data_IF_408592694948
#
_entry.id   IF_408592694948
#
_cell.length_a   1.000
_cell.length_b   1.000
_cell.length_c   1.000
_cell.angle_alpha   90.00
_cell.angle_beta   90.00
_cell.angle_gamma   90.00
#
_symmetry.space_group_name_H-M   'P 1'
#
loop_
_entity.id
_entity.type
_entity.pdbx_description
1 polymer ?
#
# COMPACT_ATOMS: atom_id res chain seq x y z
N UNK A 1 -7.49 -14.03 10.19
CA UNK A 1 -8.87 -13.71 11.42
C UNK A 1 -9.89 -14.67 11.06
N UNK A 2 -10.76 -14.53 12.34
CA UNK A 2 -11.91 -15.76 12.24
C UNK A 2 -12.77 -15.07 11.31
N UNK A 3 -13.42 -15.57 10.28
CA UNK A 3 -15.26 -15.18 9.81
C UNK A 3 -15.93 -14.75 11.08
N UNK A 4 -16.97 -13.41 11.28
CA UNK A 4 -17.18 -13.04 11.98
C UNK A 4 -16.63 -11.78 12.76
N UNK A 5 -15.36 -11.60 12.39
CA UNK A 5 -14.50 -10.46 12.66
C UNK A 5 -14.37 -8.99 12.21
N UNK A 6 -15.29 -9.42 11.03
CA UNK A 6 -15.12 -8.15 10.02
C UNK A 6 -16.71 -7.82 9.80
N UNK A 7 -17.17 -6.49 9.73
CA UNK A 7 -18.08 -6.49 9.14
C UNK A 7 -18.20 -6.35 7.45
N UNK A 8 -19.43 -6.29 6.95
CA UNK A 8 -20.22 -6.56 5.38
C UNK A 8 -19.10 -5.76 4.66
N UNK A 9 -18.29 -4.20 5.09
CA UNK A 9 -18.02 -3.69 4.49
C UNK A 9 -15.97 -3.78 4.49
N UNK A 10 -16.06 -5.31 5.26
CA UNK A 10 -14.33 -6.00 5.03
C UNK A 10 -14.04 -5.29 6.28
N UNK A 11 -14.36 -4.19 6.90
CA UNK A 11 -13.67 -3.86 8.34
C UNK A 11 -13.48 -4.73 9.64
N UNK A 12 -12.67 -4.51 10.38
CA UNK A 12 -12.68 -5.26 12.19
C UNK A 12 -13.50 -4.93 12.67
N UNK A 13 -14.19 -5.44 13.24
CA UNK A 13 -15.58 -5.47 14.22
C UNK A 13 -14.81 -4.74 15.07
N UNK A 14 -15.30 -3.72 16.56
CA UNK A 14 -15.08 -3.60 17.47
C UNK A 14 -14.99 -5.19 18.56
N UNK A 15 -13.90 -5.51 19.27
CA UNK A 15 -14.07 -6.90 20.03
C UNK A 15 -15.12 -7.44 20.73
N UNK A 16 -16.08 -6.53 20.95
CA UNK A 16 -17.70 -6.81 21.62
C UNK A 16 -18.60 -7.57 20.75
N UNK A 17 -18.07 -7.27 19.69
CA UNK A 17 -19.60 -7.66 18.49
C UNK A 17 -18.78 -8.83 17.61
N UNK A 18 -17.33 -9.18 17.97
CA UNK A 18 -16.96 -10.42 17.25
C UNK A 18 -17.52 -11.55 17.55
N UNK A 19 -18.07 -12.18 16.59
CA UNK A 19 -18.33 -13.71 16.67
C UNK A 19 -17.13 -14.32 15.62
N UNK A 20 -16.86 -15.47 16.62
CA UNK A 20 -15.59 -16.10 15.85
C UNK A 20 -16.21 -17.51 15.64
N UNK A 21 -16.27 -17.37 14.04
CA UNK A 21 -16.69 -18.79 13.02
C UNK A 21 -15.21 -19.36 12.90
N UNK A 22 -15.54 -20.66 12.84
CA UNK A 22 -14.38 -21.54 12.62
C UNK A 22 -13.60 -21.31 11.64
N UNK A 23 -14.04 -20.36 10.03
CA UNK A 23 -13.20 -20.41 9.47
C UNK A 23 -12.43 -18.74 9.28
N UNK A 24 -11.54 -19.12 8.15
CA UNK A 24 -11.07 -17.98 8.81
C UNK A 24 -10.23 -17.23 7.20
N UNK A 25 -10.58 -15.76 7.55
CA UNK A 25 -10.23 -14.83 6.44
C UNK A 25 -8.82 -14.15 6.29
N UNK A 26 -8.06 -14.02 5.46
CA UNK A 26 -6.86 -12.65 5.51
C UNK A 26 -7.21 -11.33 5.62
N UNK A 27 -6.72 -10.71 6.39
CA UNK A 27 -6.92 -9.41 6.66
C UNK A 27 -5.68 -8.85 6.19
N UNK A 28 -5.28 -7.06 6.22
CA UNK A 28 -4.42 -6.15 6.22
C UNK A 28 -4.54 -5.86 7.66
N UNK A 29 -3.91 -5.90 7.93
CA UNK A 29 -3.26 -5.05 9.50
C UNK A 29 -2.58 -3.76 9.79
N UNK A 30 -3.60 -2.82 9.99
CA UNK A 30 -2.92 -1.54 9.90
C UNK A 30 -1.48 -1.54 11.08
N UNK A 31 -0.44 -0.96 10.57
CA UNK A 31 0.16 -0.44 11.32
C UNK A 31 1.33 -1.68 11.46
N UNK A 32 1.45 -2.51 10.75
CA UNK A 32 2.60 -3.08 10.31
C UNK A 32 3.19 -4.02 8.97
N UNK A 33 2.70 -3.96 8.13
CA UNK A 33 2.96 -4.07 6.30
C UNK A 33 2.16 -2.83 6.04
N UNK A 34 2.55 -2.49 4.35
CA UNK A 34 2.15 -1.95 3.57
C UNK A 34 3.17 -2.50 1.92
N UNK A 35 2.14 -1.64 0.74
CA UNK A 35 3.11 -1.72 -0.25
C UNK A 35 4.42 -0.26 -0.11
N UNK A 36 5.77 -1.06 -0.36
CA UNK A 36 6.71 -0.59 -0.55
C UNK A 36 6.71 0.81 -1.20
N UNK A 37 7.09 2.18 -0.83
CA UNK A 37 7.04 3.37 -2.13
C UNK A 37 8.80 4.19 -1.56
N UNK A 38 8.90 4.53 -2.56
CA UNK A 38 10.10 5.61 -2.08
C UNK A 38 9.78 7.22 -2.22
N UNK A 39 10.19 8.52 -1.50
CA UNK A 39 10.05 9.62 -1.34
C UNK A 39 10.77 10.45 -2.73
N UNK A 40 11.67 9.74 -3.70
CA UNK A 40 12.43 9.75 -4.97
C UNK A 40 12.81 9.01 -5.51
N UNK A 41 13.16 8.94 -6.20
CA UNK A 41 13.77 7.90 -7.56
C UNK A 41 15.47 7.87 -6.54
N UNK A 42 15.76 8.99 -6.30
CA UNK A 42 17.45 8.41 -6.02
C UNK A 42 17.02 7.77 -4.77
N UNK A 43 16.08 7.90 -3.72
CA UNK A 43 16.32 6.73 -2.44
C UNK A 43 15.47 5.27 -3.10
N UNK A 44 15.42 4.91 -4.07
CA UNK A 44 15.53 3.63 -4.63
C UNK A 44 16.74 2.98 -4.58
N UNK A 45 16.71 1.93 -4.15
CA UNK A 45 17.47 0.74 -4.16
C UNK A 45 18.35 0.33 -5.75
N UNK A 46 19.80 0.29 -5.68
CA UNK A 46 19.97 0.44 -7.12
C UNK A 46 19.18 -0.79 -8.34
N UNK A 47 19.10 -1.91 -7.80
CA UNK A 47 18.53 -2.84 -8.38
C UNK A 47 16.81 -2.48 -9.29
N UNK A 48 16.06 -1.68 -8.35
CA UNK A 48 15.01 -0.98 -8.42
C UNK A 48 15.15 0.22 -9.64
N UNK A 49 16.25 0.41 -9.25
CA UNK A 49 16.05 1.91 -9.94
C UNK A 49 16.71 1.40 -11.30
N UNK A 50 15.83 2.14 -12.85
CA UNK A 50 16.65 1.96 -14.24
C UNK A 50 18.15 2.99 -14.13
N UNK A 51 18.77 2.01 -15.12
CA UNK A 51 19.37 2.79 -15.70
C UNK A 51 20.04 4.04 -15.91
N UNK A 52 19.08 4.29 -16.59
CA UNK A 52 18.89 5.89 -16.85
C UNK A 52 18.62 7.28 -16.03
N UNK A 53 18.76 6.48 -14.41
CA UNK A 53 18.56 6.99 -13.22
C UNK A 53 19.56 6.48 -12.50
N UNK A 54 20.85 5.97 -12.92
CA UNK A 54 21.89 5.44 -12.37
C UNK A 54 21.71 4.28 -11.31
N UNK A 55 20.74 3.64 -11.57
CA UNK A 55 20.63 2.16 -11.45
C UNK A 55 20.90 1.37 -12.25
N UNK A 56 20.63 0.07 -11.55
CA UNK A 56 21.32 -1.68 -12.54
C UNK A 56 19.53 -2.05 -12.75
N UNK A 57 18.50 -1.44 -12.39
CA UNK A 57 17.01 -2.28 -12.37
C UNK A 57 16.24 -2.10 -13.95
N UNK A 58 15.91 -3.35 -14.33
CA UNK A 58 14.95 -3.01 -15.14
C UNK A 58 13.43 -2.60 -15.39
N UNK A 59 13.06 -2.46 -14.19
CA UNK A 59 11.60 -2.16 -13.54
C UNK A 59 11.13 -0.43 -14.50
N UNK A 60 10.04 -0.44 -14.66
CA UNK A 60 9.68 0.95 -14.77
C UNK A 60 9.10 1.49 -13.67
N UNK A 61 9.64 3.00 -13.18
CA UNK A 61 9.37 3.42 -12.30
C UNK A 61 7.70 3.90 -12.78
N UNK A 62 7.12 4.13 -11.46
CA UNK A 62 5.93 5.20 -11.69
C UNK A 62 5.85 5.61 -10.79
N UNK A 63 5.20 7.02 -10.25
CA UNK A 63 4.90 8.29 -9.12
C UNK A 63 3.26 8.14 -9.10
N UNK A 64 3.25 8.66 -7.86
CA UNK A 64 1.85 9.30 -7.39
C UNK A 64 2.25 10.62 -6.61
N UNK A 65 1.33 11.40 -6.34
CA UNK A 65 0.93 12.51 -5.50
C UNK A 65 0.73 11.96 -4.61
N UNK A 66 1.03 12.28 -3.14
CA UNK A 66 0.41 11.88 -2.21
C UNK A 66 -0.69 12.34 -1.64
N UNK A 67 -1.31 12.81 -2.10
CA UNK A 67 -2.61 13.42 -1.70
C UNK A 67 -3.67 12.56 -2.53
N UNK A 68 -3.32 11.41 -3.65
CA UNK A 68 -4.36 10.45 -3.57
C UNK A 68 -3.78 9.42 -2.90
N UNK A 69 -3.05 9.08 -2.04
CA UNK A 69 -3.27 8.14 -0.72
C UNK A 69 -4.17 8.48 0.55
N UNK A 70 -5.49 8.36 0.22
CA UNK A 70 -6.62 8.67 1.35
C UNK A 70 -7.69 7.83 1.72
N UNK A 71 -8.43 8.15 1.95
CA UNK A 71 -9.47 6.96 2.36
C UNK A 71 -9.11 6.16 3.79
N UNK A 72 -9.32 5.30 2.79
CA UNK A 72 -8.53 4.05 3.79
C UNK A 72 -7.25 3.30 3.37
N UNK A 73 -6.65 3.98 2.97
CA UNK A 73 -4.89 4.21 2.67
C UNK A 73 -4.26 5.29 3.42
N UNK A 74 -3.14 5.13 4.22
CA UNK A 74 -2.18 6.32 4.42
C UNK A 74 -0.71 5.76 3.91
N UNK A 75 -0.27 7.04 3.93
CA UNK A 75 1.58 6.94 3.36
C UNK A 75 2.47 6.83 4.72
N UNK A 76 3.16 5.96 5.23
CA UNK A 76 3.72 6.09 6.70
C UNK A 76 4.62 6.20 6.21
N UNK A 77 6.21 7.50 6.08
CA UNK A 77 7.08 7.40 6.51
C UNK A 77 7.62 6.80 7.73
N UNK A 78 8.56 5.51 7.16
CA UNK A 78 8.99 4.50 8.09
C UNK A 78 10.79 4.89 8.47
N UNK A 79 11.54 5.62 7.08
CA UNK A 79 12.65 5.59 7.18
C UNK A 79 12.73 7.11 6.39
N UNK A 80 14.15 7.78 6.33
CA UNK A 80 13.92 8.64 5.31
C UNK A 80 14.03 8.85 3.87
N UNK A 81 14.24 7.39 3.03
CA UNK A 81 13.81 7.11 2.19
C UNK A 81 12.95 6.37 1.64
N UNK A 82 12.56 5.95 2.87
CA UNK A 82 11.04 4.75 2.53
C UNK A 82 9.88 5.27 3.07
N UNK A 83 8.82 4.77 2.51
CA UNK A 83 7.33 4.90 3.06
C UNK A 83 6.53 3.65 2.86
N UNK A 84 5.66 3.42 3.52
CA UNK A 84 4.71 2.22 3.36
C UNK A 84 2.91 2.70 3.16
N UNK A 85 2.73 2.26 2.07
CA UNK A 85 1.05 2.92 1.97
C UNK A 85 0.28 1.40 2.25
N UNK A 86 -0.02 1.95 3.60
CA UNK A 86 -0.65 1.08 4.49
C UNK A 86 -1.69 1.11 4.77
N UNK A 87 -2.98 0.23 5.29
CA UNK A 87 -4.47 0.56 5.59
C UNK A 87 -4.51 1.15 6.94
N UNK A 88 -5.18 2.09 7.08
CA UNK A 88 -5.44 2.89 8.09
C UNK A 88 -6.11 2.54 8.81
N UNK A 89 -7.04 1.69 8.76
CA UNK A 89 -8.05 0.65 9.74
C UNK A 89 -7.49 -0.81 9.23
N UNK A 90 -7.73 -1.98 10.28
CA UNK A 90 -7.28 -3.21 9.78
C UNK A 90 -8.61 -3.60 9.27
N UNK A 91 -8.14 -4.36 7.83
CA UNK A 91 -9.52 -4.41 7.25
C UNK A 91 -9.38 -6.14 6.40
N UNK A 92 -10.39 -6.63 5.50
CA UNK A 92 -9.66 -7.45 4.53
C UNK A 92 -8.69 -7.98 3.37
N UNK A 93 -8.37 -8.67 3.32
CA UNK A 93 -6.85 -8.47 2.31
C UNK A 93 -7.53 -7.96 0.87
N UNK A 94 -8.64 -8.43 0.71
CA UNK A 94 -9.21 -7.89 -1.01
C UNK A 94 -9.46 -6.48 -0.99
N UNK A 95 -9.94 -6.22 0.15
CA UNK A 95 -10.57 -4.73 0.30
C UNK A 95 -9.53 -3.70 0.27
N UNK A 96 -8.39 -4.16 1.08
CA UNK A 96 -7.23 -3.34 0.35
C UNK A 96 -6.49 -3.62 -0.41
N UNK A 97 -6.82 -4.45 -1.22
CA UNK A 97 -6.05 -4.73 -2.66
C UNK A 97 -6.99 -3.96 -3.58
N UNK A 98 -8.51 -3.89 -2.96
CA UNK A 98 -9.07 -3.29 -4.38
C UNK A 98 -8.63 -1.64 -3.96
N UNK A 99 -9.09 -1.29 -2.60
CA UNK A 99 -8.63 0.13 -2.57
C UNK A 99 -7.08 0.54 -3.37
N UNK A 100 -5.64 -0.25 -3.34
CA UNK A 100 -4.94 -0.13 -4.09
C UNK A 100 -5.09 0.68 -5.57
N UNK A 101 -5.79 -0.71 -5.76
CA UNK A 101 -6.14 -1.04 -7.16
C UNK A 101 -6.70 0.44 -7.84
N UNK A 102 -7.29 1.27 -6.84
CA UNK A 102 -8.11 2.25 -7.07
C UNK A 102 -7.44 3.32 -7.36
N UNK A 103 -6.73 3.62 -6.67
CA UNK A 103 -5.49 4.70 -6.72
C UNK A 103 -4.69 4.46 -8.45
N UNK A 104 -4.44 3.16 -8.91
CA UNK A 104 -4.08 2.90 -10.69
C UNK A 104 -3.86 4.18 -11.16
N UNK A 105 -5.50 4.65 -11.37
CA UNK A 105 -5.62 6.11 -12.08
C UNK A 105 -4.64 7.17 -12.12
N UNK A 106 -4.10 7.37 -10.75
CA UNK A 106 -3.30 8.71 -10.19
C UNK A 106 -2.12 8.18 -10.59
N UNK A 107 -1.55 6.72 -10.72
CA UNK A 107 0.23 6.31 -11.05
C UNK A 107 0.22 6.86 -12.66
N UNK A 108 1.71 7.39 -12.41
CA UNK A 108 2.02 8.18 -13.16
C UNK A 108 3.33 7.13 -13.99
N UNK A 109 3.67 6.38 -15.10
CA UNK A 109 4.88 6.12 -15.71
C UNK A 109 5.92 7.66 -15.38
N UNK A 110 7.44 7.40 -14.97
CA UNK A 110 7.78 8.03 -15.19
C UNK A 110 9.05 7.69 -16.15
N UNK A 111 9.02 8.82 -16.93
CA UNK A 111 10.04 8.50 -18.33
C UNK A 111 11.34 9.69 -17.98
N UNK A 112 12.05 9.42 -19.16
CA UNK A 112 13.30 10.05 -19.10
C UNK A 112 13.64 11.61 -19.13
N UNK A 113 12.37 11.91 -20.27
CA UNK A 113 12.26 13.78 -20.43
C UNK A 113 11.60 13.99 -19.05
N UNK A 114 11.22 13.70 -18.27
CA UNK A 114 10.63 14.72 -17.17
C UNK A 114 11.59 14.88 -16.14
N UNK A 115 12.23 15.11 -16.09
CA UNK A 115 13.52 15.43 -15.57
C UNK A 115 14.26 16.55 -15.96
#
# INVERSE_FOLDING_TARGET
MPIGCLDEQGYLLPKSQRKLHGDLVTVAIRDTKGMSVSLSIDGLPAFRKPSQFGGTGKDPLWQIDDSYITGDLQAVQDSPTHVSIMPRVTMALEKYEATLASTQKYWQRVDYSDT
#
